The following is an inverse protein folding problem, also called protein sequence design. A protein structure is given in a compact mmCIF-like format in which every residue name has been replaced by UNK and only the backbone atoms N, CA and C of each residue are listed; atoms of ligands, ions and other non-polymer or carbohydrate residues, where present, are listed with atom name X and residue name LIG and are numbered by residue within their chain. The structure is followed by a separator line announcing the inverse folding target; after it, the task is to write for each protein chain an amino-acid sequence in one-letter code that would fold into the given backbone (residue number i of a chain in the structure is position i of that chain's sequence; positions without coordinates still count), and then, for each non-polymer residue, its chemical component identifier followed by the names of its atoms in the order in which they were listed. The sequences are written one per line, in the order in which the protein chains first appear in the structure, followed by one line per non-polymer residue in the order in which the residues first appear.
data_IF_801496530534
#
_entry.id   IF_801496530534
#
_cell.length_a   1.000
_cell.length_b   1.000
_cell.length_c   1.000
_cell.angle_alpha   90.00
_cell.angle_beta   90.00
_cell.angle_gamma   90.00
#
_symmetry.space_group_name_H-M   'P 1'
#
loop_
_entity.id
_entity.type
_entity.pdbx_description
1 polymer ?
#
# COMPACT_ATOMS: atom_id res chain seq x y z
N UNK A 1 0.70 -10.12 -7.70
CA UNK A 1 1.90 -9.86 -8.46
C UNK A 1 2.48 -8.68 -7.49
N UNK A 2 4.19 -8.82 -7.38
CA UNK A 2 4.38 -7.69 -6.99
C UNK A 2 5.26 -6.68 -7.89
N UNK A 3 4.80 -5.19 -8.16
CA UNK A 3 5.03 -4.66 -8.83
C UNK A 3 6.12 -3.64 -8.59
N UNK A 4 7.42 -3.81 -8.97
CA UNK A 4 8.24 -3.20 -8.60
C UNK A 4 8.73 -2.36 -9.32
N UNK A 5 10.02 -0.84 -9.40
CA UNK A 5 10.30 -0.86 -10.63
C UNK A 5 10.95 -1.69 -11.40
N UNK A 6 11.23 -2.62 -11.43
CA UNK A 6 12.33 -3.47 -12.62
C UNK A 6 11.51 -4.69 -12.96
N UNK A 7 10.02 -4.75 -12.54
CA UNK A 7 9.33 -5.55 -13.57
C UNK A 7 8.82 -5.99 -12.34
N UNK A 8 7.36 -7.15 -12.84
CA UNK A 8 6.43 -8.03 -12.01
C UNK A 8 6.95 -8.93 -11.57
N UNK A 9 6.96 -9.35 -10.43
CA UNK A 9 7.02 -10.50 -9.91
C UNK A 9 6.24 -11.81 -9.15
N UNK A 10 6.00 -12.48 -9.44
CA UNK A 10 4.58 -13.80 -9.43
C UNK A 10 5.49 -14.33 -8.53
N UNK A 11 4.88 -14.17 -6.82
CA UNK A 11 4.94 -15.10 -6.02
C UNK A 11 3.52 -15.70 -5.39
N UNK A 12 3.89 -17.11 -5.14
CA UNK A 12 2.81 -18.16 -4.51
C UNK A 12 3.05 -18.16 -3.47
N UNK A 13 2.58 -17.20 -2.67
CA UNK A 13 1.60 -16.94 -0.89
C UNK A 13 0.62 -15.81 -0.87
N UNK A 14 0.09 -16.41 0.64
CA UNK A 14 -1.03 -15.86 0.64
C UNK A 14 -0.77 -14.19 1.05
N UNK A 15 -1.31 -12.97 0.92
CA UNK A 15 -1.84 -12.02 1.15
C UNK A 15 -1.27 -11.07 2.33
N UNK A 16 -2.13 -12.33 3.26
CA UNK A 16 -1.82 -12.09 4.35
C UNK A 16 0.30 -12.80 4.84
N UNK A 17 0.45 -13.88 4.43
CA UNK A 17 1.57 -13.74 4.68
C UNK A 17 2.70 -12.51 4.58
N UNK A 18 2.36 -12.40 3.13
CA UNK A 18 3.13 -10.64 2.15
C UNK A 18 2.64 -9.76 3.26
N UNK A 19 2.00 -9.46 3.78
CA UNK A 19 1.77 -8.54 4.64
C UNK A 19 2.41 -8.75 6.09
N UNK A 20 2.70 -9.75 6.67
CA UNK A 20 3.29 -9.81 8.13
C UNK A 20 5.08 -9.78 7.22
N UNK A 21 5.55 -9.87 6.19
CA UNK A 21 6.66 -10.00 5.87
C UNK A 21 6.88 -8.73 5.29
N UNK A 22 6.21 -7.77 5.30
CA UNK A 22 5.91 -6.44 4.40
C UNK A 22 5.92 -5.58 5.47
N UNK A 23 4.83 -5.71 6.41
CA UNK A 23 4.94 -4.54 7.63
C UNK A 23 5.81 -3.98 8.20
N UNK A 24 7.42 -4.37 8.21
CA UNK A 24 7.97 -3.59 8.76
C UNK A 24 8.65 -3.02 7.90
N UNK A 25 8.65 -3.01 6.28
CA UNK A 25 8.93 -2.03 5.43
C UNK A 25 7.57 -0.83 5.04
N UNK A 26 6.88 -0.42 5.81
CA UNK A 26 6.10 0.28 5.74
C UNK A 26 4.94 -0.05 4.38
N UNK A 27 4.65 -1.55 4.36
CA UNK A 27 3.40 -1.51 3.52
C UNK A 27 2.07 -1.33 4.47
N UNK A 28 0.70 -1.15 3.24
CA UNK A 28 -0.16 -0.43 4.29
C UNK A 28 -1.40 -1.39 3.27
N UNK A 29 -2.57 -1.71 3.56
CA UNK A 29 -3.37 -2.34 2.91
C UNK A 29 -4.37 -1.47 2.35
N UNK A 30 -4.47 -1.31 0.69
CA UNK A 30 -5.57 -0.39 0.29
C UNK A 30 -6.37 -1.21 0.04
N UNK A 31 -6.82 -2.36 -0.26
CA UNK A 31 -7.73 -3.04 -0.33
C UNK A 31 -7.40 -4.36 0.16
N UNK A 32 -8.56 -5.31 0.39
CA UNK A 32 -8.33 -6.64 0.15
C UNK A 32 -7.62 -7.53 -0.04
N UNK A 33 -7.38 -7.42 -1.53
CA UNK A 33 -6.38 -7.78 -2.81
C UNK A 33 -5.09 -7.20 -2.86
N UNK A 34 -5.12 -6.15 -1.70
CA UNK A 34 -3.60 -5.12 -2.43
C UNK A 34 -2.89 -4.66 -0.91
N UNK A 35 -1.86 -4.90 -1.34
CA UNK A 35 -0.60 -3.78 -0.10
C UNK A 35 0.30 -2.98 -1.29
N UNK A 36 0.53 -1.63 -0.72
CA UNK A 36 0.77 -0.81 -1.46
C UNK A 36 1.97 -0.27 -0.53
N UNK A 37 2.96 0.12 -1.04
CA UNK A 37 4.59 1.07 0.10
C UNK A 37 4.09 2.28 -0.09
N UNK A 38 3.81 2.84 1.54
CA UNK A 38 3.79 4.14 1.79
C UNK A 38 4.63 4.98 1.44
N UNK A 39 6.02 4.53 1.27
CA UNK A 39 7.54 5.01 0.66
C UNK A 39 6.79 5.68 -0.53
N UNK A 40 6.30 5.07 -1.33
CA UNK A 40 6.45 5.29 -3.34
C UNK A 40 4.55 6.17 -3.09
N UNK A 41 3.91 6.52 -2.29
CA UNK A 41 2.90 6.75 -2.28
C UNK A 41 2.91 8.73 -2.27
N UNK A 42 2.58 8.97 -3.76
CA UNK A 42 2.73 10.38 -4.13
C UNK A 42 1.62 11.30 -3.66
N UNK A 43 0.06 10.67 -3.62
CA UNK A 43 -1.27 11.12 -3.50
C UNK A 43 -2.27 10.52 -2.99
N UNK A 44 -3.18 10.97 -2.03
CA UNK A 44 -3.92 9.91 -2.16
C UNK A 44 -5.65 11.02 -2.10
N UNK A 45 -6.09 10.47 -3.34
CA UNK A 45 -7.25 11.53 -3.54
C UNK A 45 -8.58 10.53 -3.21
N UNK A 46 -9.96 11.23 -2.83
CA UNK A 46 -10.94 10.44 -2.61
C UNK A 46 -10.90 9.03 -1.63
N UNK A 47 -11.19 8.10 -3.06
CA UNK A 47 -10.92 6.61 -2.83
C UNK A 47 -10.04 6.02 -3.33
N UNK A 48 -9.18 6.82 -4.47
CA UNK A 48 -7.72 6.48 -5.03
C UNK A 48 -6.36 6.67 -4.55
N UNK A 49 -5.33 5.97 -4.40
CA UNK A 49 -3.89 6.31 -3.89
C UNK A 49 -2.92 6.08 -5.01
N UNK A 50 -2.13 7.37 -5.21
CA UNK A 50 -0.74 7.19 -6.35
C UNK A 50 0.25 6.69 -5.89
N UNK A 51 0.50 5.19 -6.35
CA UNK A 51 1.99 4.55 -5.89
C UNK A 51 3.23 5.25 -7.31
N UNK A 52 3.81 5.60 -7.12
CA UNK A 52 4.79 6.39 -8.35
C UNK A 52 3.82 6.89 -9.16
N UNK A 53 4.01 6.21 -10.64
CA UNK A 53 2.61 6.46 -11.65
C UNK A 53 1.65 6.19 -11.83
N UNK A 54 1.34 4.17 -11.19
CA UNK A 54 0.17 3.73 -10.66
C UNK A 54 -0.59 4.75 -9.84
N UNK A 55 -2.14 4.23 -10.02
CA UNK A 55 -3.93 4.46 -9.26
C UNK A 55 -4.02 3.06 -9.00
N UNK A 56 -4.46 3.07 -7.88
CA UNK A 56 -5.07 2.23 -7.12
C UNK A 56 -6.00 2.75 -6.31
N UNK A 57 -7.43 1.84 -6.58
CA UNK A 57 -8.63 2.47 -5.49
C UNK A 57 -8.78 1.48 -4.22
N UNK A 58 -8.32 2.21 -2.97
CA UNK A 58 -9.13 2.18 -2.12
C UNK A 58 -10.54 1.49 -1.86
N UNK A 59 -10.55 0.14 -0.84
CA UNK A 59 -11.62 -0.40 -0.65
C UNK A 59 -12.27 0.83 -0.05
N UNK A 60 -13.32 1.06 0.35
CA UNK A 60 -14.42 1.63 1.59
C UNK A 60 -14.22 1.70 3.13
N UNK A 61 -13.89 0.00 3.40
CA UNK A 61 -13.48 -0.26 4.70
C UNK A 61 -12.13 0.20 5.19
N UNK A 62 -11.76 -0.20 3.54
CA UNK A 62 -9.79 0.09 3.96
C UNK A 62 -9.56 1.31 4.12
N UNK A 63 -10.19 2.62 3.50
CA UNK A 63 -9.84 3.77 3.61
C UNK A 63 -9.31 4.38 4.66
N UNK A 64 -10.02 4.13 5.52
CA UNK A 64 -9.87 4.87 7.02
C UNK A 64 -8.55 4.37 8.10
N UNK A 65 -8.30 3.02 7.71
CA UNK A 65 -7.24 2.51 8.28
C UNK A 65 -5.99 3.14 7.62
N UNK A 66 -6.03 2.74 5.57
CA UNK A 66 -5.15 3.17 5.29
C UNK A 66 -4.78 4.45 5.10
N UNK A 67 -5.72 5.86 5.18
CA UNK A 67 -5.65 7.36 5.64
C UNK A 67 -4.67 7.46 6.61
N UNK A 68 -5.32 6.72 7.94
CA UNK A 68 -3.93 6.69 8.86
C UNK A 68 -3.23 5.77 9.06
N UNK A 69 -2.51 4.92 8.55
CA UNK A 69 -1.66 4.66 7.95
C UNK A 69 -0.58 5.40 7.11
N UNK A 70 -0.98 6.10 6.06
CA UNK A 70 -0.27 7.47 5.80
C UNK A 70 -0.20 8.52 6.56
N UNK A 71 -1.13 8.70 7.09
CA UNK A 71 -0.66 10.02 8.56
C UNK A 71 0.19 9.46 9.51
N UNK A 72 0.06 8.55 9.92
CA UNK A 72 1.48 7.53 10.61
C UNK A 72 2.01 8.06 10.46
N UNK A 73 2.54 7.56 8.73
CA UNK A 73 3.87 7.53 8.19
C UNK A 73 4.32 8.95 7.92
N UNK A 74 3.45 9.80 7.41
CA UNK A 74 4.20 11.53 7.32
C UNK A 74 4.06 12.14 8.40
N UNK A 75 3.50 11.84 9.69
CA UNK A 75 3.31 12.75 10.54
C UNK A 75 4.46 12.22 11.64
N UNK A 76 4.56 10.68 11.88
CA UNK A 76 5.68 9.81 12.78
C UNK A 76 7.34 9.63 12.15
N UNK A 77 7.07 10.25 10.71
CA UNK A 77 8.76 10.24 10.42
C UNK A 77 9.77 11.36 10.37
N UNK A 78 9.55 11.57 11.52
CA UNK A 78 10.23 12.83 12.20
C UNK A 78 10.86 12.86 12.93
#
# INVERSE_FOLDING_TARGET
HYHTSTGVWSVRSSLQNAEKQLAPYHFAKCNQCYLVNLRYVRAVQNDMVQVGEDRLEISRRQRAAFLAAVAAYVGGAM
#
